data_IF_015643290153
#
_entry.id   IF_015643290153
#
_cell.length_a   1.000
_cell.length_b   1.000
_cell.length_c   1.000
_cell.angle_alpha   90.00
_cell.angle_beta   90.00
_cell.angle_gamma   90.00
#
_symmetry.space_group_name_H-M   'P 1'
#
loop_
_entity.id
_entity.type
_entity.pdbx_description
1 polymer ?
#
# COMPACT_ATOMS: atom_id res chain seq x y z
N UNK A 1 62.22 -60.68 42.19
CA UNK A 1 60.59 -60.71 40.78
C UNK A 1 59.94 -59.43 41.06
N UNK A 2 60.38 -58.15 40.59
CA UNK A 2 59.58 -56.84 40.51
C UNK A 2 60.23 -56.09 39.27
N UNK A 3 59.07 -56.60 38.30
CA UNK A 3 58.90 -55.49 37.18
C UNK A 3 57.70 -55.75 36.09
N UNK A 4 56.75 -56.29 36.52
CA UNK A 4 55.82 -56.39 35.63
C UNK A 4 54.10 -55.81 36.03
N UNK A 5 54.22 -55.00 37.14
CA UNK A 5 53.33 -54.25 37.59
C UNK A 5 53.49 -52.57 37.28
N UNK A 6 54.33 -51.82 36.57
CA UNK A 6 54.36 -50.63 35.82
C UNK A 6 53.87 -50.66 34.61
N UNK A 7 54.43 -51.72 33.41
CA UNK A 7 53.81 -51.88 32.24
C UNK A 7 51.80 -51.55 32.11
N UNK A 8 51.46 -52.11 33.24
CA UNK A 8 49.71 -52.02 32.94
C UNK A 8 49.45 -51.05 33.37
N UNK A 9 49.85 -49.79 34.06
CA UNK A 9 49.32 -48.72 34.62
C UNK A 9 49.74 -47.66 33.36
N UNK A 10 49.97 -47.67 32.60
CA UNK A 10 50.48 -46.44 31.49
C UNK A 10 49.53 -46.86 30.53
N UNK A 11 48.70 -47.99 30.19
CA UNK A 11 47.47 -48.87 29.05
C UNK A 11 46.64 -48.67 29.23
N UNK A 12 46.06 -48.18 30.41
CA UNK A 12 44.30 -47.25 31.02
C UNK A 12 44.40 -46.40 30.63
N UNK A 13 45.66 -45.65 30.87
CA UNK A 13 45.48 -43.99 30.36
C UNK A 13 45.23 -43.48 28.71
N UNK A 14 46.13 -44.91 27.81
CA UNK A 14 46.24 -44.47 26.91
C UNK A 14 44.51 -44.64 26.34
N UNK A 15 43.99 -45.93 26.63
CA UNK A 15 42.76 -46.37 26.18
C UNK A 15 41.55 -44.84 26.78
N UNK A 16 41.92 -44.66 28.03
CA UNK A 16 40.85 -43.26 28.01
C UNK A 16 41.06 -42.31 27.48
N UNK A 17 42.37 -41.59 27.06
CA UNK A 17 42.72 -40.57 26.71
C UNK A 17 42.15 -40.65 25.18
N UNK A 18 42.27 -41.70 24.65
CA UNK A 18 41.63 -42.26 22.88
C UNK A 18 39.94 -41.93 23.12
N UNK A 19 39.15 -42.46 24.30
CA UNK A 19 37.80 -42.26 24.46
C UNK A 19 37.54 -40.86 24.40
N UNK A 20 38.05 -40.59 25.81
CA UNK A 20 37.94 -38.58 25.57
C UNK A 20 37.75 -38.29 24.68
N UNK A 21 39.15 -38.37 23.40
CA UNK A 21 39.17 -37.58 22.30
C UNK A 21 38.42 -38.27 21.28
N UNK A 22 37.52 -39.12 21.04
CA UNK A 22 36.37 -39.71 20.44
C UNK A 22 35.54 -38.95 21.18
N UNK A 23 35.06 -38.58 21.99
CA UNK A 23 33.91 -38.12 22.63
C UNK A 23 34.08 -36.27 22.78
N UNK A 24 34.83 -35.94 23.00
CA UNK A 24 35.10 -34.40 22.32
C UNK A 24 35.01 -34.52 21.20
N UNK A 25 35.33 -34.85 19.92
CA UNK A 25 34.65 -34.97 18.36
C UNK A 25 33.31 -34.97 18.43
N UNK A 26 33.10 -36.16 19.09
CA UNK A 26 30.93 -36.13 18.53
C UNK A 26 30.59 -34.92 19.36
N UNK A 27 30.57 -34.42 20.57
CA UNK A 27 30.07 -33.40 21.00
C UNK A 27 30.45 -32.51 20.35
N UNK A 28 31.63 -31.56 19.83
CA UNK A 28 31.74 -30.66 18.81
C UNK A 28 31.24 -30.83 17.38
N UNK A 29 30.56 -32.02 17.24
CA UNK A 29 29.97 -32.14 15.72
C UNK A 29 28.27 -32.07 16.50
N UNK A 30 27.86 -32.53 17.49
CA UNK A 30 26.94 -32.71 17.71
C UNK A 30 26.56 -30.79 18.41
N UNK A 31 27.36 -29.71 18.70
CA UNK A 31 27.12 -28.99 18.78
C UNK A 31 27.11 -27.74 17.64
N UNK A 32 27.88 -28.05 16.73
CA UNK A 32 27.79 -27.79 14.82
C UNK A 32 26.71 -27.60 14.51
N UNK A 33 25.92 -29.08 14.86
CA UNK A 33 24.52 -29.44 14.15
C UNK A 33 23.73 -28.97 14.65
N UNK A 34 23.59 -28.44 15.98
CA UNK A 34 22.76 -27.28 17.28
C UNK A 34 22.55 -26.37 15.67
N UNK A 35 23.99 -25.66 15.98
CA UNK A 35 24.22 -24.40 15.12
C UNK A 35 23.37 -24.36 13.57
N UNK A 36 23.61 -25.51 12.90
CA UNK A 36 22.87 -24.98 11.47
C UNK A 36 21.43 -25.28 11.92
N UNK A 37 20.46 -25.89 13.00
CA UNK A 37 19.54 -25.93 12.51
C UNK A 37 19.34 -24.72 13.43
N UNK A 38 19.60 -24.36 14.40
CA UNK A 38 19.28 -22.57 14.47
C UNK A 38 19.57 -21.62 13.69
N UNK A 39 20.68 -21.53 12.82
CA UNK A 39 20.80 -20.42 11.75
C UNK A 39 19.55 -20.79 10.79
N UNK A 40 19.01 -22.11 9.95
CA UNK A 40 18.16 -22.41 9.46
C UNK A 40 16.65 -21.67 10.09
N UNK A 41 16.63 -22.13 10.99
CA UNK A 41 15.08 -21.87 11.20
C UNK A 41 15.23 -20.16 11.70
N UNK A 42 16.19 -19.43 11.82
CA UNK A 42 16.39 -17.98 11.74
C UNK A 42 16.11 -17.64 10.40
N UNK A 43 16.76 -18.04 9.37
CA UNK A 43 16.62 -17.57 8.08
C UNK A 43 15.56 -18.22 7.63
N UNK A 44 14.86 -19.07 8.21
CA UNK A 44 13.29 -19.40 7.45
C UNK A 44 12.97 -18.60 8.12
N UNK A 45 12.48 -17.83 9.39
CA UNK A 45 11.39 -16.83 10.12
C UNK A 45 11.63 -15.66 9.11
N UNK A 46 13.24 -15.24 8.95
CA UNK A 46 13.39 -13.78 8.24
C UNK A 46 12.55 -13.57 6.64
N UNK A 47 12.67 -15.12 6.36
CA UNK A 47 11.95 -15.36 4.53
C UNK A 47 10.57 -15.02 4.87
N UNK A 48 10.24 -16.05 5.85
CA UNK A 48 8.65 -16.09 5.98
C UNK A 48 8.38 -14.30 6.27
N UNK A 49 9.19 -13.22 7.28
CA UNK A 49 8.56 -12.06 7.59
C UNK A 49 8.83 -10.97 6.12
N UNK A 50 9.97 -11.20 5.46
CA UNK A 50 10.13 -10.38 4.02
C UNK A 50 8.93 -10.64 3.37
N UNK A 51 8.75 -12.41 3.47
CA UNK A 51 7.98 -12.63 2.35
C UNK A 51 6.35 -12.27 2.36
N UNK A 52 6.15 -12.13 3.98
CA UNK A 52 4.84 -11.77 4.61
C UNK A 52 5.00 -9.72 3.93
N UNK A 53 6.00 -8.96 4.19
CA UNK A 53 5.87 -7.83 3.80
C UNK A 53 6.17 -7.87 2.47
N UNK A 54 6.55 -8.17 1.66
CA UNK A 54 6.81 -8.11 0.21
C UNK A 54 5.19 -8.41 -0.07
N UNK A 55 4.51 -9.54 0.51
CA UNK A 55 2.94 -10.36 -0.10
C UNK A 55 2.02 -8.52 0.08
N UNK A 56 1.88 -7.92 1.56
CA UNK A 56 1.79 -6.93 1.76
C UNK A 56 1.53 -5.88 1.37
N UNK A 57 2.94 -5.67 0.72
CA UNK A 57 3.58 -4.20 0.55
C UNK A 57 3.93 -3.81 -1.01
N UNK A 58 4.01 -4.91 -1.95
CA UNK A 58 4.31 -4.99 -2.99
C UNK A 58 3.56 -5.61 -4.28
N UNK A 59 2.19 -5.99 -3.79
CA UNK A 59 1.33 -5.84 -4.96
C UNK A 59 -0.33 -5.52 -3.60
N UNK A 60 -0.63 -4.52 -4.18
CA UNK A 60 -1.76 -4.19 -3.58
C UNK A 60 -2.84 -5.01 -4.45
N UNK A 61 -3.65 -5.47 -3.44
CA UNK A 61 -4.38 -6.51 -4.62
C UNK A 61 -5.39 -5.49 -5.56
N UNK A 62 -5.27 -4.14 -5.45
CA UNK A 62 -6.07 -4.03 -6.80
C UNK A 62 -5.67 -3.96 -7.90
N UNK A 63 -3.92 -3.76 -8.37
CA UNK A 63 -3.26 -4.21 -9.21
C UNK A 63 -3.67 -5.66 -9.92
N UNK A 64 -4.08 -6.77 -9.49
CA UNK A 64 -4.59 -7.31 -10.02
C UNK A 64 -5.58 -7.88 -10.69
N UNK A 65 -6.59 -6.63 -9.66
CA UNK A 65 -7.69 -6.34 -10.26
C UNK A 65 -8.43 -5.65 -11.91
N UNK A 66 -7.25 -4.94 -12.54
CA UNK A 66 -6.75 -3.94 -13.59
C UNK A 66 -6.79 -4.73 -14.96
N UNK A 67 -6.08 -6.22 -14.62
CA UNK A 67 -6.43 -6.66 -15.84
C UNK A 67 -7.55 -6.96 -16.61
N UNK A 68 -7.84 -5.68 -17.05
CA UNK A 68 -9.23 -5.24 -18.39
C UNK A 68 -9.16 -6.59 -19.20
N UNK A 69 -10.07 -7.37 -19.48
CA UNK A 69 -10.54 -8.35 -20.85
C UNK A 69 -10.91 -7.32 -21.72
N UNK A 70 -9.94 -7.41 -23.09
CA UNK A 70 -9.93 -6.73 -24.08
C UNK A 70 -11.15 -6.28 -24.43
N UNK A 71 -11.40 -5.01 -24.36
CA UNK A 71 -12.55 -4.21 -24.64
C UNK A 71 -14.01 -3.59 -24.11
N UNK A 72 -13.25 -3.62 -22.22
CA UNK A 72 -14.13 -2.86 -21.09
C UNK A 72 -14.02 -1.83 -21.24
N UNK A 73 -14.46 -0.88 -21.65
CA UNK A 73 -14.07 1.00 -21.41
C UNK A 73 -14.26 1.12 -20.09
N UNK A 74 -13.27 1.38 -18.92
CA UNK A 74 -13.74 1.95 -17.48
C UNK A 74 -12.48 2.76 -16.93
N UNK A 75 -12.63 3.32 -15.98
CA UNK A 75 -11.79 4.50 -15.22
C UNK A 75 -12.41 4.30 -13.97
N UNK A 76 -11.20 4.48 -13.09
CA UNK A 76 -11.50 4.68 -11.62
C UNK A 76 -10.83 5.80 -11.13
N UNK A 77 -11.09 6.39 -10.00
CA UNK A 77 -10.74 7.37 -9.10
C UNK A 77 -10.42 7.39 -7.70
N UNK A 78 -9.22 7.34 -6.82
CA UNK A 78 -9.12 6.66 -5.99
C UNK A 78 -8.17 7.68 -4.67
N UNK A 79 -8.28 7.73 -3.80
CA UNK A 79 -7.88 8.62 -2.63
C UNK A 79 -6.31 8.03 -2.13
N UNK A 80 -5.33 8.69 -2.23
CA UNK A 80 -3.94 7.99 -1.55
C UNK A 80 -3.61 9.50 -0.64
N UNK A 81 -3.44 9.10 0.74
CA UNK A 81 -3.01 7.22 1.21
C UNK A 81 -4.69 6.97 1.37
N UNK A 82 -4.43 5.86 1.27
CA UNK A 82 -5.84 4.91 1.55
C UNK A 82 -6.56 4.72 2.81
N UNK A 83 -5.34 4.89 4.05
CA UNK A 83 -5.22 4.90 5.11
C UNK A 83 -4.54 5.78 5.62
N UNK A 84 -4.85 6.52 6.62
CA UNK A 84 -3.68 7.30 7.45
C UNK A 84 -3.78 7.59 8.92
N UNK A 85 -2.71 7.91 9.78
CA UNK A 85 -3.17 7.81 11.25
C UNK A 85 -2.53 9.23 11.40
N UNK A 86 -3.20 10.14 12.00
CA UNK A 86 -2.76 11.24 12.28
C UNK A 86 -3.11 11.99 13.79
N UNK A 87 -2.86 12.61 14.21
CA UNK A 87 -3.04 13.64 15.85
C UNK A 87 -4.10 14.29 15.47
N UNK A 88 -5.01 15.04 16.51
CA UNK A 88 -5.83 16.05 16.55
C UNK A 88 -4.98 17.32 16.75
N UNK A 89 -5.61 18.54 15.20
CA UNK A 89 -4.74 19.43 14.79
C UNK A 89 -3.75 19.42 13.86
N UNK A 90 -3.57 18.06 13.69
CA UNK A 90 -2.17 17.60 12.59
C UNK A 90 -2.79 17.93 11.12
N UNK A 91 -2.23 18.74 10.08
CA UNK A 91 -2.40 18.76 8.77
C UNK A 91 -1.73 17.42 8.08
N UNK A 92 -2.88 16.97 7.28
CA UNK A 92 -2.41 15.70 6.30
C UNK A 92 -2.81 16.21 4.97
N UNK A 93 -2.06 15.61 3.74
CA UNK A 93 -2.85 15.36 2.54
C UNK A 93 -3.02 14.57 1.73
N UNK A 94 -4.12 14.49 1.12
CA UNK A 94 -4.96 13.59 0.04
C UNK A 94 -4.66 13.18 -1.24
N UNK A 95 -4.18 12.85 -2.00
CA UNK A 95 -3.88 12.97 -3.61
C UNK A 95 -5.45 12.29 -4.26
N UNK A 96 -5.76 12.75 -5.25
CA UNK A 96 -7.08 12.75 -5.47
C UNK A 96 -6.47 12.04 -7.33
N UNK A 97 -6.28 10.89 -7.34
CA UNK A 97 -5.56 10.07 -8.51
C UNK A 97 -7.27 9.23 -9.30
N UNK A 98 -6.37 9.26 -10.67
CA UNK A 98 -7.10 8.80 -11.55
C UNK A 98 -6.50 7.19 -12.70
N UNK A 99 -7.07 6.45 -12.66
CA UNK A 99 -6.76 5.20 -13.58
C UNK A 99 -7.87 5.40 -14.68
N UNK A 100 -7.42 5.53 -15.81
CA UNK A 100 -8.02 5.45 -17.29
C UNK A 100 -8.08 3.50 -18.13
N UNK A 101 -7.28 3.24 -17.23
CA UNK A 101 -7.46 1.67 -17.58
C UNK A 101 -7.06 1.44 -19.53
N UNK A 102 -6.16 2.18 -19.65
CA UNK A 102 -6.16 2.32 -21.08
C UNK A 102 -6.81 3.19 -22.17
N UNK A 103 -8.08 3.61 -21.34
CA UNK A 103 -8.69 4.43 -22.24
C UNK A 103 -8.67 5.92 -22.16
N UNK A 104 -8.59 6.55 -23.34
CA UNK A 104 -8.30 7.99 -23.66
C UNK A 104 -9.33 9.13 -22.68
N UNK A 105 -8.75 9.73 -21.96
CA UNK A 105 -9.60 10.51 -21.42
C UNK A 105 -9.38 12.51 -21.33
N UNK A 106 -10.58 12.76 -21.40
CA UNK A 106 -10.62 14.67 -21.31
C UNK A 106 -10.85 15.12 -20.37
N UNK A 107 -11.84 14.49 -19.46
CA UNK A 107 -12.67 15.18 -18.13
C UNK A 107 -12.79 14.35 -17.42
N UNK A 108 -12.39 14.73 -16.26
CA UNK A 108 -13.09 14.24 -14.64
C UNK A 108 -13.63 14.93 -13.82
N UNK A 109 -14.85 15.07 -13.07
CA UNK A 109 -14.79 15.18 -11.63
C UNK A 109 -14.51 14.18 -11.21
N UNK A 110 -14.43 14.91 -9.27
CA UNK A 110 -14.06 14.36 -8.58
C UNK A 110 -15.07 14.93 -7.68
N UNK A 111 -15.55 14.89 -7.09
CA UNK A 111 -16.59 15.48 -6.00
C UNK A 111 -16.53 14.19 -4.50
N UNK A 112 -16.04 14.75 -3.67
CA UNK A 112 -15.74 14.23 -2.56
C UNK A 112 -16.03 14.57 -1.09
N UNK A 113 -16.71 13.59 -0.65
CA UNK A 113 -17.42 14.16 0.75
C UNK A 113 -16.60 13.56 2.29
N UNK A 114 -16.33 14.18 3.34
CA UNK A 114 -15.74 14.00 4.52
C UNK A 114 -16.89 14.52 5.53
N UNK A 115 -16.46 14.54 6.93
CA UNK A 115 -17.07 14.61 8.36
C UNK A 115 -16.42 15.81 8.61
N UNK A 116 -17.47 17.00 8.41
CA UNK A 116 -16.86 18.09 8.79
C UNK A 116 -16.55 18.17 10.23
N UNK A 117 -17.33 17.70 10.57
CA UNK A 117 -16.67 17.50 12.34
C UNK A 117 -15.75 17.36 12.87
N UNK A 118 -15.15 16.36 11.90
CA UNK A 118 -13.95 14.91 12.08
C UNK A 118 -12.73 15.82 11.25
N UNK A 119 -13.23 16.25 10.45
CA UNK A 119 -11.93 16.79 9.35
C UNK A 119 -12.21 18.25 8.65
N UNK A 120 -11.00 19.12 8.33
CA UNK A 120 -11.35 20.49 7.56
C UNK A 120 -10.49 20.28 6.68
N UNK A 121 -11.40 21.06 5.16
CA UNK A 121 -10.41 20.78 4.34
C UNK A 121 -9.89 22.09 4.30
N UNK A 122 -8.71 22.26 3.66
CA UNK A 122 -7.98 23.71 3.54
C UNK A 122 -7.87 24.19 2.44
N UNK A 123 -7.35 23.66 1.62
CA UNK A 123 -6.84 24.22 0.37
C UNK A 123 -7.03 22.70 -1.02
N UNK A 124 -6.82 23.00 -2.13
CA UNK A 124 -7.20 22.10 -3.52
C UNK A 124 -5.89 22.70 -4.37
N UNK A 125 -4.80 21.77 -4.25
CA UNK A 125 -3.74 22.36 -5.07
C UNK A 125 -3.83 21.15 -6.38
N UNK A 126 -3.82 21.46 -7.88
CA UNK A 126 -4.05 21.22 -9.11
C UNK A 126 -2.29 21.08 -10.11
N UNK A 127 -1.50 21.61 -9.18
CA UNK A 127 0.13 22.01 -9.37
C UNK A 127 0.71 20.56 -10.19
N UNK A 128 1.01 19.92 -11.12
CA UNK A 128 0.91 18.93 -11.27
C UNK A 128 0.46 18.21 -12.10
N UNK A 129 -0.65 18.51 -12.02
CA UNK A 129 -2.03 17.96 -12.60
C UNK A 129 -1.54 17.04 -13.78
N UNK A 130 -2.03 15.79 -14.50
CA UNK A 130 -2.38 15.74 -15.75
C UNK A 130 -3.11 16.47 -16.85
N UNK A 131 -4.30 16.91 -15.80
CA UNK A 131 -5.40 17.73 -16.37
C UNK A 131 -4.48 19.53 -16.65
N UNK A 132 -4.86 19.92 -17.46
CA UNK A 132 -4.34 21.34 -17.54
C UNK A 132 -5.94 22.57 -18.02
N UNK A 133 -6.71 21.98 -17.80
CA UNK A 133 -8.30 23.37 -17.50
C UNK A 133 -8.93 22.82 -15.80
N UNK A 134 -9.34 23.91 -15.78
CA UNK A 134 -9.93 23.79 -14.60
C UNK A 134 -11.33 24.27 -14.77
N UNK A 135 -12.34 23.64 -14.62
CA UNK A 135 -13.73 23.70 -14.48
C UNK A 135 -14.40 24.18 -12.87
N UNK A 136 -13.65 23.39 -12.01
CA UNK A 136 -14.57 23.84 -11.00
C UNK A 136 -13.39 22.90 -10.01
N UNK A 137 -13.31 23.87 -9.04
CA UNK A 137 -12.11 23.91 -7.44
C UNK A 137 -12.64 24.21 -6.39
N UNK A 138 -13.71 23.45 -5.57
CA UNK A 138 -14.57 24.25 -4.79
C UNK A 138 -14.12 23.68 -3.35
N UNK A 139 -14.31 23.90 -2.10
CA UNK A 139 -14.49 23.14 -0.75
C UNK A 139 -15.91 23.84 0.20
N UNK A 140 -17.13 23.10 -0.50
CA UNK A 140 -18.10 23.55 0.20
C UNK A 140 -18.13 23.16 1.59
N UNK A 141 -17.00 23.81 2.64
CA UNK A 141 -17.16 23.60 4.20
C UNK A 141 -18.50 23.51 4.66
N UNK A 142 -19.59 23.96 4.36
CA UNK A 142 -20.78 23.75 5.25
C UNK A 142 -21.28 22.38 4.85
N UNK A 143 -21.14 22.16 4.10
CA UNK A 143 -22.13 20.07 3.86
C UNK A 143 -20.32 19.52 3.91
N UNK A 144 -19.18 19.68 3.84
CA UNK A 144 -17.97 18.67 3.94
C UNK A 144 -18.52 18.16 2.97
N UNK A 145 -18.05 19.09 1.39
CA UNK A 145 -17.90 18.89 0.37
C UNK A 145 -16.51 19.04 -0.55
N UNK A 146 -16.26 18.99 -1.26
CA UNK A 146 -14.83 19.06 -2.30
C UNK A 146 -15.51 19.09 -3.73
N UNK A 147 -15.47 19.84 -4.53
CA UNK A 147 -15.53 19.74 -5.74
C UNK A 147 -14.59 19.91 -6.64
N UNK A 148 -14.07 19.14 -7.56
CA UNK A 148 -12.94 19.11 -8.53
C UNK A 148 -13.37 18.52 -9.98
N UNK A 149 -13.75 19.35 -10.66
CA UNK A 149 -13.69 19.32 -12.12
C UNK A 149 -12.33 19.41 -13.39
N UNK A 150 -12.20 18.53 -13.77
CA UNK A 150 -10.89 18.81 -14.69
C UNK A 150 -10.88 18.74 -15.96
N UNK A 151 -10.24 18.95 -17.05
CA UNK A 151 -10.24 19.07 -18.54
C UNK A 151 -9.01 18.57 -19.12
N UNK A 152 -8.62 18.07 -20.12
CA UNK A 152 -7.38 17.80 -21.04
C UNK A 152 -8.26 17.87 -22.21
N UNK A 153 -7.58 19.05 -23.10
CA UNK A 153 -8.45 19.03 -24.73
C UNK A 153 -7.31 17.87 -25.11
N UNK A 154 -8.23 17.19 -26.63
CA UNK A 154 -7.69 15.57 -27.09
C UNK A 154 -6.31 16.33 -27.58
N UNK A 155 -5.56 15.76 -27.61
CA UNK A 155 -5.61 13.88 -26.78
C UNK A 155 -5.13 13.96 -25.35
N UNK A 156 -6.73 13.78 -24.71
CA UNK A 156 -6.76 13.26 -23.58
C UNK A 156 -5.21 12.52 -22.42
N UNK A 157 -6.17 12.33 -21.43
CA UNK A 157 -5.11 11.17 -20.60
C UNK A 157 -4.97 9.78 -20.80
N UNK A 158 -3.75 9.06 -20.62
CA UNK A 158 -3.76 7.30 -20.74
C UNK A 158 -3.01 6.98 -19.67
N UNK A 159 -4.24 6.62 -18.53
CA UNK A 159 -3.25 5.27 -18.28
C UNK A 159 -3.20 4.02 -18.32
N UNK A 160 -2.02 3.68 -17.75
CA UNK A 160 -1.82 1.85 -17.65
C UNK A 160 -1.91 1.27 -16.87
N UNK A 161 -1.79 -0.24 -16.20
CA UNK A 161 -1.29 -0.73 -14.84
C UNK A 161 0.04 -0.31 -14.49
N UNK A 162 -0.19 0.22 -12.93
CA UNK A 162 0.82 1.20 -12.46
C UNK A 162 1.63 2.14 -12.49
N UNK A 163 0.96 3.07 -13.28
CA UNK A 163 0.36 4.28 -13.46
C UNK A 163 -0.52 5.04 -13.23
N UNK A 164 -0.31 5.43 -12.89
CA UNK A 164 -1.70 6.42 -12.54
C UNK A 164 -1.45 8.31 -12.03
N UNK A 165 -2.18 8.69 -12.63
CA UNK A 165 -2.22 10.24 -12.50
C UNK A 165 -2.98 10.94 -11.62
N UNK A 166 -1.92 12.06 -11.29
CA UNK A 166 -2.65 13.03 -9.96
C UNK A 166 -3.44 13.98 -10.68
N UNK A 167 -4.98 14.20 -10.21
CA UNK A 167 -5.83 15.43 -10.45
C UNK A 167 -5.75 16.18 -9.77
N UNK A 168 -5.49 15.72 -7.90
CA UNK A 168 -5.48 17.20 -7.83
C UNK A 168 -4.77 16.57 -6.38
N UNK A 169 -4.36 17.31 -5.02
CA UNK A 169 -3.89 17.19 -4.04
C UNK A 169 -4.68 18.18 -3.37
N UNK A 170 -5.72 17.78 -2.17
CA UNK A 170 -6.35 18.42 -1.09
C UNK A 170 -5.82 18.73 0.16
N UNK A 171 -5.27 19.38 0.97
CA UNK A 171 -4.97 19.43 2.30
C UNK A 171 -5.92 19.49 2.97
N UNK A 172 -5.94 18.78 4.27
CA UNK A 172 -6.77 18.62 5.55
C UNK A 172 -6.42 18.76 6.71
N UNK A 173 -7.06 19.35 7.74
CA UNK A 173 -6.83 19.47 9.21
C UNK A 173 -7.58 18.54 9.83
N UNK A 174 -6.80 17.30 10.84
CA UNK A 174 -7.65 16.81 11.81
C UNK A 174 -8.43 17.78 12.71
N UNK A 175 -9.89 17.77 12.93
CA UNK A 175 -10.59 17.94 13.84
C UNK A 175 -10.63 17.29 15.48
N UNK A 176 -11.19 16.09 15.07
CA UNK A 176 -11.78 15.55 16.01
C UNK A 176 -11.22 13.74 16.38
N UNK A 177 -11.00 13.58 17.15
CA UNK A 177 -10.65 11.75 17.13
C UNK A 177 -12.17 10.96 16.36
N UNK A 178 -11.37 9.89 15.59
CA UNK A 178 -12.02 8.85 14.84
C UNK A 178 -11.40 7.64 14.54
N UNK A 179 -12.15 6.69 14.33
CA UNK A 179 -11.74 5.24 14.19
C UNK A 179 -12.90 4.87 13.26
N UNK A 180 -12.84 5.03 11.85
CA UNK A 180 -13.69 4.84 11.23
C UNK A 180 -13.61 3.51 10.83
N UNK A 181 -14.51 2.45 10.64
CA UNK A 181 -14.92 1.09 10.05
C UNK A 181 -14.53 1.10 8.71
N UNK A 182 -15.09 1.99 7.41
CA UNK A 182 -15.29 2.19 6.51
C UNK A 182 -14.62 3.33 5.96
N UNK A 183 -14.44 3.88 4.80
CA UNK A 183 -13.80 4.79 4.35
C UNK A 183 -14.72 6.31 5.13
N UNK A 184 -14.03 7.38 5.44
CA UNK A 184 -14.52 8.59 6.07
C UNK A 184 -14.42 9.80 5.12
N UNK A 185 -13.36 9.73 4.18
CA UNK A 185 -13.19 10.64 3.19
C UNK A 185 -13.05 9.51 1.70
N UNK A 186 -14.47 9.95 1.27
CA UNK A 186 -15.01 9.09 -0.37
C UNK A 186 -15.39 10.14 -1.19
N UNK A 187 -15.73 9.38 -1.81
CA UNK A 187 -15.97 9.50 -3.37
C UNK A 187 -17.84 9.62 -3.55
N UNK A 188 -18.04 11.42 -3.67
CA UNK A 188 -19.76 11.34 -4.75
C UNK A 188 -19.88 9.90 -5.10
N UNK A 189 -20.00 8.98 -5.55
CA UNK A 189 -20.31 7.80 -6.73
C UNK A 189 -21.51 7.23 -6.94
N UNK A 190 -22.49 6.87 -8.23
CA UNK A 190 -23.44 6.31 -8.29
C UNK A 190 -22.66 6.18 -9.94
N UNK A 191 -22.61 4.25 -9.79
CA UNK A 191 -22.38 3.91 -11.60
C UNK A 191 -23.40 4.26 -12.67
N UNK A 192 -23.32 5.32 -13.19
CA UNK A 192 -23.67 5.57 -14.41
C UNK A 192 -24.28 7.18 -14.29
N UNK A 193 -24.10 7.67 -12.91
CA UNK A 193 -24.62 8.98 -12.80
C UNK A 193 -24.17 10.08 -13.44
N UNK A 194 -24.07 11.15 -13.48
CA UNK A 194 -23.27 12.44 -14.42
C UNK A 194 -23.76 13.34 -13.28
N UNK A 195 -24.67 13.00 -12.09
CA UNK A 195 -24.45 14.21 -11.03
C UNK A 195 -23.58 13.93 -9.66
N UNK A 196 -22.58 12.93 -9.94
CA UNK A 196 -21.82 13.00 -8.75
C UNK A 196 -20.43 12.56 -9.74
N UNK A 197 -19.43 12.07 -9.28
CA UNK A 197 -17.72 11.71 -10.21
C UNK A 197 -18.14 10.96 -10.92
N UNK A 198 -17.14 11.53 -12.19
CA UNK A 198 -17.82 11.00 -13.54
C UNK A 198 -16.12 11.09 -14.18
N UNK A 199 -15.84 10.10 -15.11
CA UNK A 199 -15.01 10.32 -16.12
C UNK A 199 -15.43 10.06 -17.53
N UNK A 200 -14.67 11.11 -18.46
CA UNK A 200 -15.14 11.55 -19.44
C UNK A 200 -14.68 10.96 -20.91
N UNK A 201 -14.92 10.08 -21.58
CA UNK A 201 -14.10 9.57 -22.55
C UNK A 201 -13.83 10.48 -23.48
N UNK A 202 -12.53 10.62 -24.59
CA UNK A 202 -12.44 11.21 -25.32
C UNK A 202 -12.86 10.63 -26.86
N UNK A 203 -14.40 10.62 -26.58
CA UNK A 203 -15.13 10.27 -27.74
C UNK A 203 -16.35 11.80 -28.45
N UNK A 204 -16.03 12.72 -28.08
CA UNK A 204 -17.01 14.02 -28.34
C UNK A 204 -18.68 13.49 -28.24
N UNK A 205 -18.35 12.06 -27.23
CA UNK A 205 -20.11 11.96 -27.05
C UNK A 205 -20.25 12.66 -25.45
N UNK A 206 -19.37 12.52 -24.84
CA UNK A 206 -19.70 12.69 -23.10
C UNK A 206 -19.68 11.65 -22.63
N UNK A 207 -19.34 10.78 -23.03
CA UNK A 207 -19.68 8.78 -22.25
C UNK A 207 -18.38 8.79 -21.34
N UNK A 208 -19.38 8.76 -19.89
CA UNK A 208 -18.60 8.92 -18.65
C UNK A 208 -18.70 7.36 -18.52
N UNK A 209 -17.10 6.83 -18.09
CA UNK A 209 -16.82 5.74 -18.03
C UNK A 209 -16.36 5.32 -16.69
N UNK A 210 -17.00 6.55 -15.75
CA UNK A 210 -16.23 5.83 -13.87
C UNK A 210 -16.94 4.44 -13.81
N UNK A 211 -16.49 3.73 -13.26
CA UNK A 211 -16.90 2.14 -12.77
C UNK A 211 -16.58 1.81 -11.38
N UNK A 212 -15.92 2.49 -10.51
CA UNK A 212 -15.71 2.18 -9.15
C UNK A 212 -14.68 3.50 -8.71
N UNK A 213 -14.52 3.64 -7.53
CA UNK A 213 -14.25 4.38 -6.32
C UNK A 213 -13.26 4.07 -5.21
N UNK A 214 -12.53 4.87 -4.78
CA UNK A 214 -11.74 4.53 -3.48
C UNK A 214 -11.60 5.24 -2.94
N UNK A 215 -12.25 5.23 -1.64
CA UNK A 215 -11.80 6.34 -0.66
C UNK A 215 -10.76 6.52 0.35
N UNK A 216 -10.49 7.02 1.24
CA UNK A 216 -9.65 7.23 2.44
C UNK A 216 -9.96 6.76 3.91
N UNK A 217 -9.65 5.77 4.47
CA UNK A 217 -9.65 5.93 6.08
C UNK A 217 -8.93 5.98 6.98
N UNK A 218 -9.45 7.42 7.73
CA UNK A 218 -8.41 8.31 8.02
C UNK A 218 -8.54 8.18 9.43
N UNK A 219 -7.88 7.67 10.37
CA UNK A 219 -8.10 7.50 11.74
C UNK A 219 -7.45 8.75 12.27
N UNK A 220 -8.10 9.68 13.55
CA UNK A 220 -7.29 10.74 14.58
C UNK A 220 -7.28 9.74 15.71
N UNK A 221 -6.37 10.15 16.25
CA UNK A 221 -6.31 9.95 17.71
C UNK A 221 -5.69 11.54 18.89
#
# INVERSE_FOLDING_TARGET
MENTKEVLNGNGNVAANIKIARLKTKVSFLRAVVYIILATLVLFTCLVVFWIHNYYYFTSPFETYYSKPPGRIVAYLYLSPQRGNYQVGEEFQIDVLINTAGSNVVASAAYISYDKKKTEALSIDVTGSAFNMVAEKEIIAEDGKIKITLGKPTPGIVTFRGNNVRMATVRFRALEKTSPVVDNIYFDFTKGSSNFSTVILDDKRGTNILDDTRGSKIFIE
#
